data_IF_493955337673
#
_entry.id   IF_493955337673
#
_cell.length_a   1.000
_cell.length_b   1.000
_cell.length_c   1.000
_cell.angle_alpha   90.00
_cell.angle_beta   90.00
_cell.angle_gamma   90.00
#
_symmetry.space_group_name_H-M   'P 1'
#
loop_
_entity.id
_entity.type
_entity.pdbx_description
1 polymer ?
#
# COMPACT_ATOMS: atom_id res chain seq x y z
N UNK A 1 -30.85 37.94 9.17
CA UNK A 1 -30.00 38.66 8.09
C UNK A 1 -30.21 37.93 6.86
N UNK A 2 -31.71 38.33 5.76
CA UNK A 2 -31.86 37.72 4.54
C UNK A 2 -30.82 38.82 3.69
N UNK A 3 -30.38 37.79 2.90
CA UNK A 3 -30.35 38.37 1.29
C UNK A 3 -30.31 37.06 0.48
N UNK A 4 -30.74 37.11 -0.37
CA UNK A 4 -31.04 35.98 -1.73
C UNK A 4 -30.23 36.23 -2.56
N UNK A 5 -29.71 35.41 -3.67
CA UNK A 5 -29.35 35.40 -4.95
C UNK A 5 -28.81 34.58 -5.94
N UNK A 6 -30.46 34.82 -6.46
CA UNK A 6 -30.69 33.74 -7.45
C UNK A 6 -29.67 33.93 -8.88
N UNK A 7 -29.23 32.98 -9.76
CA UNK A 7 -28.28 33.04 -11.05
C UNK A 7 -28.89 32.21 -12.18
N UNK A 8 -29.44 32.62 -12.63
CA UNK A 8 -29.87 32.11 -13.75
C UNK A 8 -28.91 31.73 -14.90
N UNK A 9 -28.70 31.41 -15.74
CA UNK A 9 -27.98 31.49 -17.32
C UNK A 9 -28.53 30.07 -18.25
N UNK A 10 -29.56 31.01 -19.31
CA UNK A 10 -30.37 30.41 -20.37
C UNK A 10 -28.71 30.56 -21.57
N UNK A 11 -28.74 29.57 -21.98
CA UNK A 11 -28.66 29.31 -23.41
C UNK A 11 -28.65 28.20 -23.97
N UNK A 12 -29.98 27.91 -25.01
CA UNK A 12 -30.13 26.80 -26.05
C UNK A 12 -29.59 27.25 -27.42
N UNK A 13 -29.50 26.85 -28.33
CA UNK A 13 -29.17 26.30 -29.69
C UNK A 13 -28.19 25.91 -29.98
N UNK A 14 -28.33 25.32 -31.59
CA UNK A 14 -30.03 24.16 -32.27
C UNK A 14 -29.11 22.98 -32.83
N UNK A 15 -29.60 22.03 -33.64
CA UNK A 15 -29.54 21.13 -34.40
C UNK A 15 -29.22 21.39 -35.54
N UNK A 16 -28.05 21.21 -36.53
CA UNK A 16 -27.85 20.77 -37.73
C UNK A 16 -27.80 19.55 -37.79
N UNK A 17 -29.39 19.08 -38.92
CA UNK A 17 -29.56 17.74 -40.11
C UNK A 17 -28.56 18.32 -41.15
N UNK A 18 -28.09 18.11 -41.74
CA UNK A 18 -27.38 17.64 -43.28
C UNK A 18 -27.84 16.43 -43.57
N UNK A 19 -28.90 16.05 -44.70
CA UNK A 19 -29.01 15.05 -45.58
C UNK A 19 -28.65 15.50 -46.65
N UNK A 20 -28.04 14.64 -47.40
CA UNK A 20 -27.49 14.78 -48.46
C UNK A 20 -26.86 13.54 -49.25
N UNK A 21 -27.27 13.46 -50.23
CA UNK A 21 -27.18 13.21 -51.53
C UNK A 21 -26.40 11.60 -51.92
N UNK A 22 -27.02 10.40 -51.85
CA UNK A 22 -26.85 9.80 -52.60
C UNK A 22 -25.77 9.85 -54.30
N UNK A 23 -24.75 8.99 -54.39
CA UNK A 23 -24.32 8.89 -56.16
C UNK A 23 -23.22 7.57 -55.62
N UNK A 24 -24.08 6.61 -56.93
CA UNK A 24 -23.35 6.12 -57.31
C UNK A 24 -21.17 4.88 -57.12
N UNK A 25 -21.45 4.28 -56.75
CA UNK A 25 -20.06 3.54 -56.50
C UNK A 25 -20.35 2.41 -56.86
N UNK A 26 -20.32 1.73 -57.98
CA UNK A 26 -20.27 0.15 -58.83
C UNK A 26 -18.45 0.01 -59.01
N UNK A 27 -18.08 -1.23 -58.89
CA UNK A 27 -17.06 -1.56 -58.86
C UNK A 27 -15.66 -1.64 -57.94
N UNK A 28 -15.93 -2.69 -57.27
CA UNK A 28 -14.57 -3.45 -56.48
C UNK A 28 -14.53 -4.05 -55.40
N UNK A 29 -15.73 -4.85 -55.12
CA UNK A 29 -16.11 -5.54 -54.01
C UNK A 29 -14.58 -7.06 -54.16
N UNK A 30 -13.68 -7.49 -54.81
CA UNK A 30 -12.60 -8.42 -54.67
C UNK A 30 -11.41 -6.80 -53.98
N UNK A 31 -11.06 -6.05 -53.69
CA UNK A 31 -10.50 -5.09 -53.45
C UNK A 31 -10.49 -5.00 -51.86
N UNK A 32 -11.61 -4.98 -51.60
CA UNK A 32 -11.90 -4.62 -49.99
C UNK A 32 -11.70 -5.65 -49.39
N UNK A 33 -12.19 -7.03 -49.75
CA UNK A 33 -11.47 -8.37 -48.98
C UNK A 33 -9.94 -8.42 -48.68
N UNK A 34 -9.61 -8.19 -49.78
CA UNK A 34 -8.19 -7.88 -49.78
C UNK A 34 -7.42 -7.29 -48.76
N UNK A 35 -7.74 -5.88 -48.87
CA UNK A 35 -7.15 -4.73 -48.04
C UNK A 35 -8.07 -5.30 -45.87
N UNK A 36 -9.08 -5.96 -46.53
CA UNK A 36 -9.54 -6.57 -44.88
C UNK A 36 -8.73 -6.90 -43.78
N UNK A 37 -8.34 -8.22 -45.38
CA UNK A 37 -7.42 -9.35 -44.48
C UNK A 37 -5.96 -8.95 -44.43
N UNK A 38 -5.45 -8.31 -45.03
CA UNK A 38 -3.78 -7.63 -44.95
C UNK A 38 -3.99 -6.91 -43.66
N UNK A 39 -4.76 -5.99 -43.22
CA UNK A 39 -4.89 -5.46 -41.88
C UNK A 39 -4.99 -6.23 -40.70
N UNK A 40 -5.70 -7.17 -41.08
CA UNK A 40 -5.94 -8.14 -39.61
C UNK A 40 -4.60 -8.92 -39.55
N UNK A 41 -4.33 -9.27 -40.50
CA UNK A 41 -2.71 -9.99 -40.17
C UNK A 41 -1.70 -9.10 -39.80
N UNK A 42 -1.62 -7.56 -40.05
CA UNK A 42 -0.67 -6.91 -39.71
C UNK A 42 -1.05 -6.05 -38.37
N UNK A 43 -2.20 -5.99 -37.67
CA UNK A 43 -2.79 -6.24 -36.27
C UNK A 43 -2.14 -6.94 -35.64
N UNK A 44 -2.45 -8.41 -36.00
CA UNK A 44 -2.22 -9.41 -35.56
C UNK A 44 -0.42 -9.81 -35.17
N UNK A 45 0.42 -9.35 -36.30
CA UNK A 45 1.44 -9.04 -36.41
C UNK A 45 2.06 -8.28 -34.89
N UNK A 46 1.77 -7.40 -35.36
CA UNK A 46 1.91 -6.20 -34.65
C UNK A 46 1.49 -6.36 -32.79
N UNK A 47 0.85 -7.13 -32.67
CA UNK A 47 0.43 -7.97 -31.34
C UNK A 47 1.37 -8.98 -30.67
N UNK A 48 1.84 -9.70 -31.85
CA UNK A 48 2.63 -10.62 -31.74
C UNK A 48 4.30 -9.92 -31.19
N UNK A 49 4.62 -9.13 -31.83
CA UNK A 49 5.69 -8.22 -32.08
C UNK A 49 5.48 -7.60 -30.18
N UNK A 50 5.05 -6.86 -30.00
CA UNK A 50 4.75 -6.55 -28.37
C UNK A 50 4.91 -6.96 -27.91
N UNK A 51 3.97 -8.70 -27.58
CA UNK A 51 3.84 -9.24 -26.67
C UNK A 51 5.32 -9.81 -26.54
N UNK A 52 6.24 -10.44 -27.27
CA UNK A 52 7.37 -10.81 -27.72
C UNK A 52 8.53 -9.68 -26.82
N UNK A 53 8.47 -8.59 -27.17
CA UNK A 53 9.17 -7.53 -26.97
C UNK A 53 8.82 -7.16 -25.03
N UNK A 54 7.70 -7.69 -24.85
CA UNK A 54 6.90 -7.20 -23.25
C UNK A 54 7.58 -8.53 -22.75
N UNK A 55 7.36 -9.61 -22.89
CA UNK A 55 8.02 -11.64 -22.49
C UNK A 55 9.54 -11.10 -22.27
N UNK A 56 10.66 -10.69 -23.34
CA UNK A 56 11.65 -10.19 -23.09
C UNK A 56 12.44 -9.33 -22.16
N UNK A 57 11.91 -8.47 -22.10
CA UNK A 57 11.98 -6.94 -21.07
C UNK A 57 11.56 -7.75 -19.51
N UNK A 58 10.40 -8.71 -19.47
CA UNK A 58 9.87 -9.53 -18.45
C UNK A 58 11.14 -10.26 -17.89
N UNK A 59 11.57 -11.32 -18.73
CA UNK A 59 12.84 -11.93 -18.72
C UNK A 59 14.15 -11.31 -18.22
N UNK A 60 14.15 -10.00 -18.66
CA UNK A 60 15.83 -9.39 -18.54
C UNK A 60 15.40 -8.63 -16.96
N UNK A 61 14.15 -8.48 -16.40
CA UNK A 61 14.08 -7.29 -15.57
C UNK A 61 13.92 -8.67 -14.63
N UNK A 62 13.18 -9.93 -14.57
CA UNK A 62 13.02 -10.73 -13.85
C UNK A 62 14.71 -11.44 -13.22
N UNK A 63 15.38 -11.21 -14.56
CA UNK A 63 16.75 -11.86 -14.28
C UNK A 63 18.11 -11.22 -13.61
N UNK A 64 17.72 -9.96 -13.73
CA UNK A 64 18.48 -8.96 -13.03
C UNK A 64 17.75 -8.53 -11.22
N UNK A 65 16.76 -9.72 -11.06
CA UNK A 65 16.37 -8.93 -9.42
C UNK A 65 18.09 -10.31 -8.78
N UNK A 66 17.96 -9.83 -7.96
CA UNK A 66 18.25 -10.36 -6.84
C UNK A 66 18.08 -11.61 -6.13
N UNK A 67 18.90 -13.32 -6.88
CA UNK A 67 18.56 -14.36 -6.62
C UNK A 67 17.78 -14.72 -5.03
N UNK A 68 17.65 -14.30 -4.28
CA UNK A 68 17.04 -14.22 -2.99
C UNK A 68 15.82 -13.84 -3.14
N UNK A 69 15.48 -12.61 -4.07
CA UNK A 69 14.49 -12.00 -3.91
C UNK A 69 13.53 -12.63 -5.42
N UNK A 70 14.06 -13.38 -6.20
CA UNK A 70 13.29 -14.22 -7.10
C UNK A 70 13.14 -15.84 -6.49
N UNK A 71 13.70 -16.16 -5.23
CA UNK A 71 13.61 -17.50 -4.39
C UNK A 71 12.26 -16.95 -3.50
N UNK A 72 12.31 -15.81 -2.87
CA UNK A 72 10.35 -15.59 -2.41
C UNK A 72 9.69 -14.92 -3.26
N UNK A 73 9.82 -14.43 -4.14
CA UNK A 73 8.92 -14.43 -5.60
C UNK A 73 8.05 -16.28 -5.30
N UNK A 74 9.06 -17.05 -5.64
CA UNK A 74 8.56 -18.67 -5.61
C UNK A 74 8.34 -18.97 -4.45
N UNK A 75 8.43 -18.85 -3.06
CA UNK A 75 8.02 -19.13 -2.07
C UNK A 75 6.65 -18.33 -1.29
N UNK A 76 6.82 -17.16 -1.68
CA UNK A 76 5.76 -16.40 -1.68
C UNK A 76 3.88 -16.85 -2.10
N UNK A 77 4.25 -17.59 -3.38
CA UNK A 77 3.55 -18.28 -3.95
C UNK A 77 2.86 -19.46 -3.84
N UNK A 78 3.37 -20.27 -3.32
CA UNK A 78 2.98 -21.40 -2.09
C UNK A 78 3.73 -22.48 -2.83
N UNK A 79 4.53 -23.54 -2.17
CA UNK A 79 5.22 -24.87 -2.56
C UNK A 79 4.06 -25.79 -2.00
N UNK A 80 2.74 -26.26 -2.74
CA UNK A 80 2.24 -27.22 -2.51
C UNK A 80 2.82 -28.16 -3.06
N UNK A 81 3.22 -29.17 -2.71
CA UNK A 81 3.40 -30.43 -2.91
C UNK A 81 2.73 -31.19 -4.51
N UNK A 82 3.42 -31.13 -5.47
CA UNK A 82 3.39 -31.74 -6.68
C UNK A 82 2.07 -32.80 -6.66
N UNK A 83 1.03 -32.35 -7.19
CA UNK A 83 0.06 -33.37 -8.20
C UNK A 83 -0.83 -33.01 -8.75
N UNK A 84 -0.98 -33.36 -10.14
CA UNK A 84 -1.52 -33.08 -11.18
C UNK A 84 -2.89 -31.60 -11.33
N UNK A 85 -3.44 -31.69 -10.20
CA UNK A 85 -4.49 -30.34 -9.67
C UNK A 85 -3.43 -28.56 -10.10
N UNK A 86 -2.32 -29.15 -10.26
CA UNK A 86 -1.31 -28.06 -9.92
C UNK A 86 -1.03 -27.01 -11.15
N UNK A 87 -1.73 -27.39 -12.80
CA UNK A 87 -1.55 -26.39 -13.50
C UNK A 87 -1.79 -25.22 -13.52
N UNK A 88 -3.25 -25.20 -13.12
CA UNK A 88 -4.01 -24.29 -12.64
C UNK A 88 -3.26 -23.10 -11.23
N UNK A 89 -3.11 -24.00 -10.62
CA UNK A 89 -2.42 -23.19 -9.66
C UNK A 89 -0.71 -21.97 -9.97
N UNK A 90 -0.05 -23.34 -10.59
CA UNK A 90 1.24 -22.58 -11.18
C UNK A 90 1.08 -21.44 -12.41
N UNK A 91 -0.33 -22.01 -12.99
CA UNK A 91 -0.41 -20.32 -14.05
C UNK A 91 -1.08 -19.54 -13.16
N UNK A 92 -1.95 -19.63 -11.94
CA UNK A 92 -2.35 -18.33 -11.02
C UNK A 92 -1.25 -17.95 -10.42
N UNK A 93 0.16 -18.71 -9.87
CA UNK A 93 1.54 -18.42 -9.35
C UNK A 93 2.47 -17.61 -10.55
N UNK A 94 1.84 -17.53 -11.41
CA UNK A 94 2.79 -17.40 -12.55
C UNK A 94 2.05 -15.84 -12.93
N UNK A 95 0.43 -15.97 -12.71
CA UNK A 95 0.15 -14.82 -13.36
C UNK A 95 0.36 -13.59 -12.31
N UNK A 96 0.38 -13.76 -10.94
CA UNK A 96 0.93 -13.33 -9.72
C UNK A 96 2.33 -11.93 -9.89
N UNK A 97 3.73 -13.36 -10.13
CA UNK A 97 5.19 -13.39 -10.36
C UNK A 97 5.15 -12.74 -11.93
N UNK A 98 3.86 -12.66 -12.77
CA UNK A 98 4.39 -11.99 -14.22
C UNK A 98 3.51 -10.62 -13.39
N UNK A 99 2.67 -10.47 -12.63
CA UNK A 99 1.77 -8.85 -12.22
C UNK A 99 2.98 -8.20 -11.51
N UNK A 100 3.72 -8.97 -10.75
CA UNK A 100 4.56 -8.14 -10.48
C UNK A 100 6.28 -7.61 -10.95
N UNK A 101 6.13 -8.53 -11.55
CA UNK A 101 7.27 -8.48 -12.82
C UNK A 101 7.25 -7.10 -13.49
N UNK A 102 5.99 -7.14 -14.34
CA UNK A 102 5.11 -6.56 -14.59
C UNK A 102 5.29 -4.63 -14.09
N UNK A 103 5.00 -5.13 -12.76
CA UNK A 103 5.20 -3.68 -12.08
C UNK A 103 7.20 -3.02 -11.48
N UNK A 104 7.29 -3.76 -11.34
CA UNK A 104 9.31 -3.83 -11.12
C UNK A 104 9.86 -3.30 -12.80
N UNK A 105 9.36 -3.64 -13.87
CA UNK A 105 9.47 -3.61 -15.05
C UNK A 105 9.33 -1.88 -15.21
N UNK A 106 8.11 -1.27 -14.69
CA UNK A 106 8.05 0.04 -15.33
C UNK A 106 8.38 1.16 -15.23
N UNK A 107 9.46 1.22 -14.12
CA UNK A 107 10.58 2.49 -13.41
C UNK A 107 11.69 2.03 -12.75
N UNK A 108 12.96 2.36 -13.34
CA UNK A 108 14.60 1.87 -12.78
C UNK A 108 14.37 2.44 -11.34
N UNK A 109 13.45 2.75 -10.95
CA UNK A 109 13.68 3.32 -9.40
C UNK A 109 12.50 3.13 -8.80
N UNK A 110 11.80 1.95 -8.64
CA UNK A 110 10.89 1.37 -8.01
C UNK A 110 11.42 0.48 -6.53
N UNK A 111 10.63 1.28 -5.58
CA UNK A 111 10.99 0.70 -3.87
C UNK A 111 9.77 -0.30 -4.00
N UNK A 112 11.05 -1.56 -3.52
CA UNK A 112 10.24 -2.35 -3.17
C UNK A 112 9.68 -2.64 -1.41
N UNK A 113 8.45 -2.93 -0.93
CA UNK A 113 7.93 -2.75 0.11
C UNK A 113 7.38 -4.02 0.14
N UNK A 114 8.08 -4.50 1.21
CA UNK A 114 7.56 -6.03 1.86
C UNK A 114 6.32 -5.41 3.21
N UNK A 115 5.84 -6.23 3.12
CA UNK A 115 4.15 -6.42 4.28
C UNK A 115 4.48 -7.79 5.24
N UNK A 116 5.10 -7.67 6.50
CA UNK A 116 4.41 -8.93 7.29
C UNK A 116 3.54 -8.60 8.22
N UNK A 117 2.22 -9.93 8.15
CA UNK A 117 1.09 -10.08 9.01
C UNK A 117 1.60 -10.96 9.86
N UNK A 118 1.54 -10.17 11.41
CA UNK A 118 1.85 -10.93 12.13
C UNK A 118 0.85 -10.89 13.13
N UNK A 119 -0.41 -11.34 12.10
CA UNK A 119 -1.43 -11.54 13.49
C UNK A 119 -2.30 -10.32 13.35
N UNK A 120 -1.99 -9.31 12.69
CA UNK A 120 -3.48 -8.44 11.92
C UNK A 120 -4.61 -8.85 11.47
N UNK A 121 -4.73 -9.79 11.08
CA UNK A 121 -6.13 -10.62 10.68
C UNK A 121 -6.54 -9.52 9.61
N UNK A 122 -5.92 -9.14 8.42
CA UNK A 122 -6.33 -7.91 7.41
C UNK A 122 -7.02 -9.08 6.58
N UNK A 123 -8.00 -9.48 6.92
CA UNK A 123 -8.89 -10.39 5.32
C UNK A 123 -8.68 -10.20 3.87
N UNK A 124 -8.69 -8.29 3.66
CA UNK A 124 -8.62 -8.26 2.60
C UNK A 124 -7.31 -7.56 2.24
N UNK A 125 -6.33 -7.95 3.10
CA UNK A 125 -4.71 -7.06 2.59
C UNK A 125 -4.27 -7.86 1.07
N UNK A 126 -4.63 -8.48 0.83
CA UNK A 126 -3.85 -8.42 -1.00
C UNK A 126 -4.62 -7.48 -2.11
N UNK A 127 -6.03 -7.29 -1.54
CA UNK A 127 -6.51 -6.61 -2.31
C UNK A 127 -6.68 -4.98 -2.05
N UNK A 128 -6.17 -4.39 -1.03
CA UNK A 128 -5.76 -3.17 -0.32
C UNK A 128 -4.37 -3.00 -1.17
N UNK A 129 -3.64 -3.86 -1.10
CA UNK A 129 -2.29 -4.01 -1.89
C UNK A 129 -2.12 -3.36 -3.13
N UNK A 130 -3.04 -4.26 -4.13
CA UNK A 130 -3.33 -4.78 -5.69
C UNK A 130 -4.00 -2.93 -5.50
N UNK A 131 -5.04 -2.05 -4.89
CA UNK A 131 -5.26 -0.87 -5.02
C UNK A 131 -4.20 -0.15 -4.89
N UNK A 132 -3.67 0.19 -4.04
CA UNK A 132 -2.54 0.68 -4.00
C UNK A 132 -1.36 1.01 -4.51
N UNK A 133 -1.07 0.16 -5.13
CA UNK A 133 -0.36 -0.62 -6.37
C UNK A 133 -0.49 0.32 -7.92
N UNK A 134 -2.26 0.03 -7.71
CA UNK A 134 -2.73 1.11 -8.83
C UNK A 134 -2.46 2.16 -8.74
N UNK A 135 -3.06 3.27 -7.88
CA UNK A 135 -2.71 4.29 -7.44
C UNK A 135 -1.45 5.30 -8.16
N UNK A 136 -0.39 4.61 -8.28
CA UNK A 136 0.88 5.29 -8.38
C UNK A 136 2.24 4.11 -8.75
N UNK A 137 3.43 4.63 -9.38
CA UNK A 137 4.11 4.19 -9.43
C UNK A 137 5.26 4.07 -8.85
N UNK A 138 5.79 4.66 -7.80
CA UNK A 138 6.78 5.10 -7.15
C UNK A 138 6.86 3.49 -5.59
N UNK A 139 6.13 2.79 -5.36
CA UNK A 139 5.97 1.97 -4.89
C UNK A 139 5.53 0.48 -5.23
N UNK A 140 6.11 -0.79 -5.25
CA UNK A 140 5.65 -1.83 -5.26
C UNK A 140 5.78 -2.57 -4.18
N UNK A 141 4.41 -2.67 -3.27
CA UNK A 141 4.14 -3.69 -2.44
C UNK A 141 3.35 -4.72 -2.30
N UNK A 142 3.95 -5.56 -1.76
CA UNK A 142 3.45 -6.70 -1.98
C UNK A 142 3.76 -7.14 -0.31
N UNK A 143 2.40 -8.71 -0.16
CA UNK A 143 2.95 -9.41 1.00
C UNK A 143 4.36 -10.15 1.17
N UNK A 144 4.25 -10.37 2.39
CA UNK A 144 5.77 -11.22 2.59
C UNK A 144 5.43 -12.31 3.66
N UNK A 145 5.82 -13.33 3.50
CA UNK A 145 6.14 -14.66 4.31
C UNK A 145 7.23 -14.37 5.32
N UNK A 146 7.44 -14.36 6.46
CA UNK A 146 8.70 -15.02 6.95
C UNK A 146 8.50 -15.01 8.33
N UNK A 147 9.35 -15.73 8.86
CA UNK A 147 8.96 -16.27 10.32
C UNK A 147 9.67 -15.32 11.15
N UNK A 148 8.73 -14.93 12.22
CA UNK A 148 8.96 -13.34 12.85
C UNK A 148 9.24 -14.26 14.53
N UNK A 149 10.46 -13.79 14.93
CA UNK A 149 10.61 -14.93 16.32
C UNK A 149 9.69 -14.42 16.83
N UNK A 150 9.48 -15.36 18.28
CA UNK A 150 9.07 -15.83 19.60
C UNK A 150 8.78 -15.15 20.29
N UNK A 151 8.25 -14.56 21.28
CA UNK A 151 8.23 -13.29 22.51
C UNK A 151 8.95 -11.95 21.94
N UNK A 152 8.89 -11.50 21.20
CA UNK A 152 7.98 -9.92 20.45
C UNK A 152 6.95 -9.83 21.05
N UNK A 153 5.82 -9.84 21.43
CA UNK A 153 5.02 -9.37 22.29
C UNK A 153 5.08 -9.97 24.14
N UNK A 154 4.96 -8.74 24.62
CA UNK A 154 5.14 -8.83 26.18
C UNK A 154 3.77 -8.34 26.54
N UNK A 155 3.67 -8.90 28.14
CA UNK A 155 2.60 -8.48 28.95
C UNK A 155 2.69 -6.99 29.09
N UNK A 156 2.19 -6.54 29.93
CA UNK A 156 2.05 -4.82 30.48
C UNK A 156 3.26 -5.29 31.43
N UNK A 157 3.52 -6.15 32.67
CA UNK A 157 4.34 -6.35 33.57
C UNK A 157 5.54 -6.72 32.60
N UNK A 158 5.87 -8.14 31.90
CA UNK A 158 6.91 -7.85 30.54
C UNK A 158 7.40 -7.09 29.98
N UNK A 159 6.93 -5.84 29.56
CA UNK A 159 6.87 -4.90 28.47
C UNK A 159 7.66 -4.13 30.32
N UNK A 160 6.88 -3.51 31.26
CA UNK A 160 7.85 -2.65 32.42
C UNK A 160 9.43 -3.39 32.58
N UNK A 161 8.99 -4.44 32.64
CA UNK A 161 10.65 -5.28 32.76
C UNK A 161 11.77 -5.21 32.00
N UNK A 162 11.28 -5.21 30.87
CA UNK A 162 11.95 -4.97 29.62
C UNK A 162 12.38 -3.34 29.80
N UNK A 163 11.42 -2.26 30.24
CA UNK A 163 11.80 -0.78 29.59
C UNK A 163 12.55 -0.85 30.71
N UNK A 164 12.59 -1.43 32.41
CA UNK A 164 13.60 -1.22 33.21
C UNK A 164 14.87 -1.57 33.21
N UNK A 165 15.29 -2.95 32.77
CA UNK A 165 16.19 -3.68 32.12
C UNK A 165 17.28 -2.14 30.67
N UNK A 166 16.51 -2.54 29.87
CA UNK A 166 16.36 -1.48 28.72
C UNK A 166 17.39 0.09 29.43
N UNK A 167 16.55 0.76 30.29
CA UNK A 167 16.83 1.94 30.38
C UNK A 167 17.95 1.65 31.98
N UNK A 168 18.52 1.11 32.18
CA UNK A 168 18.82 0.66 33.43
C UNK A 168 18.43 1.47 34.53
N UNK A 169 17.13 1.48 34.89
CA UNK A 169 16.61 2.23 35.70
C UNK A 169 14.79 1.57 36.41
N UNK A 170 15.43 0.96 37.65
CA UNK A 170 14.26 0.92 38.36
C UNK A 170 13.05 1.63 38.84
N UNK A 171 12.87 2.62 37.93
CA UNK A 171 11.60 3.66 38.23
C UNK A 171 11.52 4.36 36.71
N UNK A 172 10.92 3.46 36.04
CA UNK A 172 10.37 4.37 34.51
C UNK A 172 9.04 5.08 34.71
N UNK A 173 9.39 6.05 34.38
CA UNK A 173 8.11 6.48 34.20
C UNK A 173 7.25 6.60 32.66
N UNK A 174 6.23 6.49 32.98
CA UNK A 174 5.82 6.33 31.48
C UNK A 174 4.72 7.18 31.65
N UNK A 175 4.02 8.34 32.22
CA UNK A 175 3.34 9.20 32.31
C UNK A 175 2.19 8.55 31.73
N UNK A 176 1.40 9.58 30.63
CA UNK A 176 0.64 9.10 30.22
C UNK A 176 0.49 7.85 29.61
N UNK A 177 1.70 7.51 28.95
CA UNK A 177 2.10 6.57 27.88
C UNK A 177 1.79 4.97 28.61
N UNK A 178 1.22 4.98 29.57
CA UNK A 178 1.41 3.83 30.56
C UNK A 178 0.85 2.64 30.09
N UNK A 179 1.58 1.52 29.68
CA UNK A 179 1.14 0.28 28.48
C UNK A 179 -0.19 -0.07 29.40
N UNK A 180 -1.49 0.05 28.33
CA UNK A 180 -2.73 -0.74 28.47
C UNK A 180 -3.18 -1.65 28.34
N UNK A 181 -2.31 -2.58 27.25
CA UNK A 181 -2.27 -4.16 27.02
C UNK A 181 -0.97 -4.31 26.67
N UNK A 182 -0.72 -5.75 26.38
CA UNK A 182 0.55 -5.98 25.49
C UNK A 182 1.27 -5.28 24.47
N UNK A 183 2.00 -5.29 24.67
CA UNK A 183 3.01 -4.42 23.79
C UNK A 183 3.78 -5.08 22.80
N UNK A 184 3.89 -5.42 21.55
CA UNK A 184 5.30 -5.69 21.10
C UNK A 184 6.24 -4.69 20.94
N UNK A 185 7.69 -5.48 21.15
CA UNK A 185 8.86 -4.71 21.12
C UNK A 185 9.18 -3.93 19.94
N UNK A 186 9.51 -2.57 19.67
CA UNK A 186 9.77 -2.06 18.29
C UNK A 186 11.09 -2.25 17.56
N UNK A 187 12.01 -2.39 19.31
CA UNK A 187 13.26 -2.47 18.96
C UNK A 187 13.61 -3.94 18.90
N UNK A 188 13.31 -4.66 19.10
CA UNK A 188 13.38 -6.42 18.88
C UNK A 188 12.91 -6.77 17.58
N UNK A 189 11.62 -5.96 17.45
CA UNK A 189 11.54 -6.22 15.37
C UNK A 189 12.31 -5.62 15.18
N UNK A 190 12.46 -4.28 14.77
CA UNK A 190 13.73 -3.89 13.94
C UNK A 190 14.85 -4.62 13.54
N UNK A 191 15.55 -5.83 14.62
CA UNK A 191 16.40 -6.72 14.78
C UNK A 191 16.32 -7.42 13.71
N UNK A 192 14.74 -8.49 13.56
CA UNK A 192 14.42 -9.34 12.87
C UNK A 192 14.12 -8.77 11.39
N UNK A 193 13.23 -7.76 11.33
CA UNK A 193 13.26 -7.11 10.10
C UNK A 193 14.52 -7.19 9.21
N UNK A 194 15.63 -6.11 9.47
CA UNK A 194 16.78 -6.33 8.76
C UNK A 194 16.82 -7.19 8.46
N UNK A 195 17.01 -8.41 8.67
CA UNK A 195 17.41 -10.02 8.37
C UNK A 195 16.34 -10.43 7.11
N UNK A 196 14.96 -10.10 7.42
CA UNK A 196 14.40 -10.42 6.75
C UNK A 196 14.30 -9.50 5.66
N UNK A 197 14.66 -8.04 5.39
CA UNK A 197 14.42 -7.12 4.53
C UNK A 197 15.98 -7.44 3.72
N UNK A 198 17.23 -7.46 4.15
CA UNK A 198 17.96 -7.96 3.23
C UNK A 198 18.11 -9.16 2.90
N UNK A 199 18.19 -10.01 3.47
CA UNK A 199 17.20 -11.76 2.82
C UNK A 199 16.59 -12.01 1.83
N UNK A 200 15.59 -11.00 1.84
CA UNK A 200 14.58 -10.68 0.54
C UNK A 200 14.83 -9.67 -0.18
N UNK A 201 15.64 -9.04 -0.26
CA UNK A 201 16.26 -7.91 -1.21
C UNK A 201 15.64 -6.38 -1.09
N UNK A 202 14.86 -6.25 -0.02
CA UNK A 202 13.72 -5.50 0.04
C UNK A 202 14.13 -4.08 0.58
N UNK A 203 13.50 -2.92 -0.09
CA UNK A 203 13.83 -1.45 0.04
C UNK A 203 13.62 -1.24 1.37
N UNK A 204 12.32 -1.65 1.95
CA UNK A 204 11.15 -1.79 2.85
C UNK A 204 10.74 -2.57 3.32
N UNK A 205 10.29 -2.62 4.69
CA UNK A 205 10.16 -3.97 5.17
C UNK A 205 8.58 -3.40 6.41
N UNK A 206 7.99 -3.75 6.00
CA UNK A 206 6.60 -3.02 7.04
C UNK A 206 5.67 -3.95 7.90
N UNK A 207 5.97 -4.56 9.09
CA UNK A 207 5.26 -5.29 9.87
C UNK A 207 3.74 -5.01 10.16
N UNK A 208 2.45 -5.60 10.50
CA UNK A 208 1.62 -5.77 10.98
C UNK A 208 0.95 -6.12 11.54
N UNK A 209 0.96 -5.98 13.41
CA UNK A 209 0.39 -6.33 14.61
C UNK A 209 -1.06 -6.08 14.96
N UNK A 210 -1.72 -7.19 15.72
CA UNK A 210 -2.61 -6.55 16.72
C UNK A 210 -2.38 -5.85 17.95
N UNK A 211 -1.31 -5.90 18.51
CA UNK A 211 -0.76 -5.29 19.64
C UNK A 211 -0.21 -4.07 19.04
N UNK A 212 0.04 -3.35 20.35
CA UNK A 212 0.12 -1.85 20.37
C UNK A 212 1.46 -2.37 20.58
N UNK A 213 2.24 -0.80 19.56
CA UNK A 213 3.72 -0.53 20.11
C UNK A 213 4.20 0.02 21.02
N UNK A 214 5.59 -0.54 21.57
CA UNK A 214 6.47 0.32 22.33
C UNK A 214 8.12 -0.07 22.38
N UNK A 215 9.01 0.79 22.83
CA UNK A 215 9.98 0.61 22.23
C UNK A 215 10.92 2.14 23.26
N UNK A 216 12.28 1.92 22.49
CA UNK A 216 12.74 3.20 23.11
C UNK A 216 13.20 4.13 22.14
N UNK A 217 13.16 5.53 22.38
CA UNK A 217 13.37 6.55 21.17
C UNK A 217 14.34 7.55 22.23
N UNK A 218 15.24 8.26 21.58
CA UNK A 218 16.33 9.03 22.36
C UNK A 218 16.37 9.06 24.26
N UNK A 219 16.39 7.34 24.41
CA UNK A 219 16.56 7.36 25.92
C UNK A 219 15.13 7.73 26.21
N UNK A 220 14.06 7.33 25.76
CA UNK A 220 12.29 7.50 26.20
C UNK A 220 11.65 6.29 26.08
N UNK A 221 11.53 5.58 26.72
CA UNK A 221 10.15 4.55 26.20
C UNK A 221 9.05 5.01 26.22
N UNK A 222 8.53 4.79 24.98
CA UNK A 222 7.46 4.87 24.92
C UNK A 222 6.48 3.22 24.57
N UNK A 223 5.46 3.73 24.90
CA UNK A 223 4.02 2.81 24.69
C UNK A 223 2.85 3.07 24.32
N UNK A 224 1.90 2.31 23.47
CA UNK A 224 0.54 2.58 23.00
C UNK A 224 0.85 3.07 21.61
N UNK A 225 1.80 3.03 20.96
CA UNK A 225 1.89 3.36 19.80
C UNK A 225 1.39 2.71 18.71
N UNK A 226 1.00 3.69 17.62
CA UNK A 226 0.17 2.91 15.99
C UNK A 226 1.51 2.45 15.43
N UNK A 227 2.40 3.24 15.24
CA UNK A 227 3.10 2.88 14.06
C UNK A 227 4.30 3.65 14.78
N UNK A 228 5.45 2.83 14.32
CA UNK A 228 6.66 3.20 14.99
C UNK A 228 8.03 3.16 13.51
N UNK A 229 9.17 3.67 13.41
CA UNK A 229 9.70 3.59 12.13
C UNK A 229 11.09 3.78 12.57
N UNK A 230 12.08 2.52 12.40
CA UNK A 230 13.36 3.15 12.29
C UNK A 230 14.28 2.30 10.96
N UNK A 231 15.29 3.76 10.59
CA UNK A 231 15.61 3.25 9.05
C UNK A 231 14.96 2.84 8.36
N UNK A 232 15.07 1.37 7.51
CA UNK A 232 14.10 0.78 6.55
C UNK A 232 12.97 0.23 6.89
N UNK A 233 12.75 0.12 8.35
CA UNK A 233 11.92 -1.22 9.10
C UNK A 233 10.78 -0.69 9.52
N UNK A 234 9.55 -0.64 9.52
CA UNK A 234 8.40 0.02 10.17
C UNK A 234 7.86 -1.30 10.79
N UNK A 235 6.89 -0.68 11.94
CA UNK A 235 5.73 -1.49 12.54
C UNK A 235 4.34 -0.59 12.53
N UNK A 236 3.37 -0.92 12.05
CA UNK A 236 1.60 -0.48 12.21
C UNK A 236 1.20 -1.76 13.63
N UNK A 237 0.66 -0.78 14.47
CA UNK A 237 -0.22 -1.63 15.23
C UNK A 237 -1.85 -1.19 14.43
N UNK A 238 -2.42 -2.31 14.43
CA UNK A 238 -4.31 -2.35 14.15
C UNK A 238 -4.53 -2.63 15.07
N UNK A 239 -4.53 -2.70 16.84
CA UNK A 239 -5.34 -2.52 17.70
C UNK A 239 -6.65 -1.55 17.59
N UNK A 240 -7.57 -1.42 18.04
CA UNK A 240 -8.68 -0.72 17.93
C UNK A 240 -8.95 0.15 16.65
N UNK A 241 -8.04 -0.34 15.48
CA UNK A 241 -8.56 0.16 14.32
C UNK A 241 -9.67 -0.20 13.34
N UNK A 242 -9.94 -1.03 14.37
CA UNK A 242 -11.53 -1.96 13.65
C UNK A 242 -12.61 -0.85 13.72
N UNK A 243 -12.34 -0.92 15.37
CA UNK A 243 -13.58 0.26 15.83
C UNK A 243 -13.11 1.97 15.54
N UNK A 244 -12.24 2.31 15.71
CA UNK A 244 -11.74 3.80 14.52
C UNK A 244 -12.24 3.65 13.28
N UNK A 245 -12.02 2.94 12.36
CA UNK A 245 -12.51 2.83 10.91
C UNK A 245 -14.01 3.32 11.63
N UNK A 246 -14.81 2.04 11.99
CA UNK A 246 -16.30 2.47 12.00
C UNK A 246 -16.88 3.52 12.65
N UNK A 247 -16.27 4.09 13.44
CA UNK A 247 -16.25 5.16 13.91
C UNK A 247 -15.94 6.29 13.22
N UNK A 248 -15.25 6.23 11.97
CA UNK A 248 -14.63 7.03 11.09
C UNK A 248 -16.13 7.36 9.48
N UNK A 249 -16.62 5.86 9.80
CA UNK A 249 -17.69 5.48 8.72
C UNK A 249 -16.51 5.16 7.52
N UNK A 250 -15.60 4.14 8.02
CA UNK A 250 -14.77 3.59 6.86
C UNK A 250 -14.45 2.23 6.96
N UNK A 251 -14.50 1.52 6.07
CA UNK A 251 -13.66 0.10 5.96
C UNK A 251 -12.82 -0.11 6.79
N UNK A 252 -12.15 -1.11 7.93
CA UNK A 252 -11.29 -1.41 7.88
C UNK A 252 -9.41 -1.44 7.40
N UNK A 253 -10.09 -1.66 6.57
CA UNK A 253 -8.75 -1.26 5.63
C UNK A 253 -8.24 -0.37 5.01
N UNK A 254 -9.27 0.77 4.76
CA UNK A 254 -9.01 1.64 4.44
C UNK A 254 -7.90 2.47 5.48
N UNK A 255 -8.28 2.27 6.97
CA UNK A 255 -7.74 2.96 8.28
C UNK A 255 -6.27 2.36 8.16
N UNK A 256 -6.11 1.02 7.56
CA UNK A 256 -4.75 0.08 7.36
C UNK A 256 -3.82 0.90 6.21
N UNK A 257 -4.86 1.09 5.41
CA UNK A 257 -3.93 1.90 4.00
C UNK A 257 -3.71 3.00 4.57
N UNK A 258 -4.22 3.98 5.66
CA UNK A 258 -3.86 5.47 5.48
C UNK A 258 -2.56 4.93 6.52
N UNK A 259 -2.15 4.26 7.54
CA UNK A 259 -0.93 4.26 8.33
C UNK A 259 -0.13 3.93 7.65
N UNK A 260 -0.50 2.64 6.54
CA UNK A 260 0.34 2.25 5.75
C UNK A 260 1.07 3.35 4.78
N UNK A 261 0.21 4.42 4.25
CA UNK A 261 0.86 5.69 3.63
C UNK A 261 1.81 6.31 4.38
N UNK A 262 1.37 7.04 5.69
CA UNK A 262 1.68 7.85 6.50
C UNK A 262 3.12 7.28 7.08
N UNK A 263 3.29 6.13 7.24
CA UNK A 263 4.38 4.87 7.29
C UNK A 263 5.07 5.30 6.33
N UNK A 264 4.89 4.66 5.09
CA UNK A 264 5.48 4.55 4.06
C UNK A 264 6.38 6.26 3.68
N UNK A 265 5.82 7.30 3.88
CA UNK A 265 6.18 8.67 3.67
C UNK A 265 7.16 8.98 5.00
N UNK A 266 6.89 8.47 6.18
CA UNK A 266 7.55 8.93 7.20
C UNK A 266 9.14 8.67 6.87
N UNK A 267 8.59 7.13 6.45
CA UNK A 267 10.30 6.68 5.97
C UNK A 267 11.09 7.03 5.36
N UNK A 268 10.83 7.62 3.71
CA UNK A 268 11.38 8.09 2.80
C UNK A 268 11.32 9.28 2.60
N UNK A 269 11.11 10.40 3.15
CA UNK A 269 10.77 11.60 3.43
C UNK A 269 11.36 12.15 4.82
N UNK A 270 11.57 13.58 5.02
CA UNK A 270 11.90 14.36 5.85
C UNK A 270 10.26 14.70 7.09
N UNK A 271 9.10 13.97 6.53
CA UNK A 271 8.19 14.42 7.06
C UNK A 271 8.30 13.57 8.45
N UNK A 272 7.84 14.20 9.69
CA UNK A 272 7.50 13.53 10.67
C UNK A 272 6.09 13.29 11.26
N UNK A 273 5.40 12.94 12.45
CA UNK A 273 4.31 12.94 13.32
C UNK A 273 4.21 14.09 13.64
N UNK A 274 3.24 14.86 13.36
CA UNK A 274 3.13 16.01 14.63
C UNK A 274 1.63 15.76 15.37
N UNK A 275 1.95 17.09 16.92
CA UNK A 275 1.12 16.99 17.56
C UNK A 275 0.46 17.64 17.54
N UNK A 276 -0.29 18.09 16.11
CA UNK A 276 -1.57 18.92 15.90
C UNK A 276 -2.71 17.96 15.91
N UNK A 277 -3.93 17.58 15.41
CA UNK A 277 -4.82 16.44 15.58
C UNK A 277 -5.61 17.31 13.98
N UNK A 278 -5.57 17.59 12.98
CA UNK A 278 -5.63 18.28 11.80
C UNK A 278 -6.50 16.87 10.89
N UNK A 279 -6.97 15.95 11.37
CA UNK A 279 -7.41 14.92 10.19
C UNK A 279 -5.76 14.67 8.98
N UNK A 280 -4.84 15.02 9.42
CA UNK A 280 -3.49 14.88 8.76
C UNK A 280 -3.31 13.31 9.09
N UNK A 281 -2.52 12.53 7.72
CA UNK A 281 -2.72 10.89 7.91
C UNK A 281 -0.91 11.20 9.17
N UNK A 282 -0.57 12.47 8.94
CA UNK A 282 0.82 12.31 9.72
C UNK A 282 0.75 13.16 11.28
N UNK A 283 -0.79 13.10 11.75
CA UNK A 283 -1.12 13.48 13.19
C UNK A 283 -0.21 11.94 14.01
N UNK A 284 0.03 12.74 15.36
CA UNK A 284 0.70 11.99 16.03
C UNK A 284 -0.15 10.77 16.64
N UNK A 285 -1.37 11.65 16.91
CA UNK A 285 -2.29 11.21 17.67
C UNK A 285 -2.34 10.68 19.29
N UNK A 286 -1.91 11.60 20.03
CA UNK A 286 -1.47 11.31 21.30
C UNK A 286 -2.79 10.52 22.32
N UNK A 287 -3.57 11.40 21.80
CA UNK A 287 -4.89 10.75 22.07
C UNK A 287 -5.26 10.00 20.94
N UNK A 288 -5.26 8.49 21.54
CA UNK A 288 -6.07 7.35 20.58
C UNK A 288 -7.16 7.90 20.02
N UNK A 289 -8.02 8.05 20.70
CA UNK A 289 -9.50 8.30 19.90
C UNK A 289 -9.57 9.53 18.62
N UNK A 290 -7.95 10.44 18.43
CA UNK A 290 -8.24 11.29 17.49
C UNK A 290 -7.49 10.88 16.09
N UNK A 291 -7.00 9.66 16.41
CA UNK A 291 -6.77 8.83 14.94
C UNK A 291 -8.32 8.57 14.49
N UNK A 292 -9.11 8.67 14.82
CA UNK A 292 -10.67 8.61 14.30
C UNK A 292 -10.90 9.74 12.94
N UNK A 293 -10.30 10.78 13.52
CA UNK A 293 -10.73 12.33 12.84
C UNK A 293 -9.70 12.06 11.24
N UNK A 294 -8.39 11.23 11.74
CA UNK A 294 -7.25 11.13 10.32
C UNK A 294 -7.69 10.34 9.96
N UNK A 295 -8.59 9.24 10.18
CA UNK A 295 -9.31 7.91 9.31
C UNK A 295 -10.47 8.64 8.24
N UNK A 296 -11.14 9.54 8.77
CA UNK A 296 -12.14 9.89 8.39
C UNK A 296 -11.67 10.85 7.28
N UNK A 297 -10.69 11.76 7.79
CA UNK A 297 -10.43 13.01 6.52
C UNK A 297 -9.17 12.63 5.50
N UNK A 298 -8.56 11.65 5.87
CA UNK A 298 -7.40 10.91 4.97
C UNK A 298 -6.68 12.28 4.31
N UNK A 299 -6.41 13.04 4.54
CA UNK A 299 -5.60 14.55 4.31
C UNK A 299 -4.12 14.63 4.33
N UNK A 300 -3.56 15.19 4.05
CA UNK A 300 -1.90 15.78 4.17
C UNK A 300 -1.84 17.23 4.17
N UNK A 301 -1.47 17.63 5.33
CA UNK A 301 -1.57 19.08 5.87
C UNK A 301 -0.42 19.76 4.39
N UNK A 302 -0.39 21.28 4.51
CA UNK A 302 0.24 22.14 3.78
C UNK A 302 1.91 21.75 4.04
N UNK A 303 2.03 21.78 5.37
CA UNK A 303 3.47 21.33 6.09
C UNK A 303 3.89 20.49 5.84
N UNK A 304 3.28 19.32 5.93
CA UNK A 304 3.50 17.90 5.91
C UNK A 304 3.88 18.14 3.99
N UNK A 305 2.85 18.44 2.80
CA UNK A 305 2.99 18.13 1.54
C UNK A 305 4.95 19.42 1.39
N UNK A 306 5.31 20.04 2.25
CA UNK A 306 6.81 21.08 1.76
C UNK A 306 7.41 20.38 1.96
N UNK A 307 7.25 19.34 2.66
CA UNK A 307 8.83 18.55 3.30
C UNK A 307 8.90 17.26 2.38
N UNK A 308 7.60 17.18 1.22
CA UNK A 308 7.87 16.07 0.70
C UNK A 308 8.32 16.40 -0.93
N UNK A 309 8.84 16.10 -2.17
CA UNK A 309 9.10 16.15 -3.19
C UNK A 309 7.46 16.28 -4.18
N UNK A 310 7.62 16.86 -5.41
CA UNK A 310 6.11 17.18 -5.89
C UNK A 310 5.36 15.34 -6.24
N UNK A 311 6.41 14.30 -6.81
CA UNK A 311 5.81 13.15 -7.41
C UNK A 311 5.73 12.71 -5.77
N UNK A 312 6.53 12.29 -4.53
CA UNK A 312 5.54 12.01 -3.16
C UNK A 312 4.80 12.17 -3.52
N UNK A 313 3.70 14.10 -3.06
CA UNK A 313 2.92 14.28 -2.84
C UNK A 313 1.66 13.94 -3.11
N UNK A 314 2.04 13.73 -4.98
CA UNK A 314 1.47 13.18 -5.65
C UNK A 314 0.79 11.76 -5.55
N UNK A 315 2.15 11.03 -5.29
CA UNK A 315 1.25 9.57 -5.58
C UNK A 315 1.01 9.59 -3.72
N UNK A 316 0.86 9.87 -3.08
CA UNK A 316 0.19 9.98 -1.60
C UNK A 316 -1.03 10.65 -1.74
N UNK A 317 -1.33 11.11 -2.39
CA UNK A 317 -2.32 12.04 -3.11
C UNK A 317 -3.60 10.71 -4.02
N UNK A 318 -2.87 10.36 -4.32
CA UNK A 318 -3.28 8.94 -5.68
C UNK A 318 -3.67 7.74 -4.67
N UNK A 319 -3.13 7.35 -3.62
CA UNK A 319 -3.33 6.51 -3.19
C UNK A 319 -4.56 6.68 -2.19
N UNK A 320 -4.41 7.79 -1.11
CA UNK A 320 -5.33 8.17 -0.55
C UNK A 320 -6.98 8.44 -1.18
N UNK A 321 -6.74 8.76 -2.51
CA UNK A 321 -7.75 8.86 -2.91
C UNK A 321 -8.88 7.49 -3.55
N UNK A 322 -8.02 6.56 -3.56
CA UNK A 322 -8.10 5.21 -3.55
C UNK A 322 -8.67 4.82 -2.31
N UNK A 323 -8.13 5.01 -1.41
CA UNK A 323 -8.65 4.40 0.05
C UNK A 323 -10.19 5.24 0.65
N UNK A 324 -10.51 6.76 0.29
CA UNK A 324 -11.76 7.73 0.26
C UNK A 324 -12.52 6.68 -0.80
N UNK A 325 -12.14 6.27 -1.82
CA UNK A 325 -13.43 5.73 -2.69
C UNK A 325 -13.99 4.35 -2.18
N UNK A 326 -13.03 3.86 -0.91
CA UNK A 326 -13.46 2.60 -0.49
C UNK A 326 -14.71 2.55 0.00
N UNK A 327 -15.58 1.60 0.16
CA UNK A 327 -16.89 1.51 0.85
C UNK A 327 -16.96 0.12 1.69
N UNK A 328 -17.56 0.58 2.97
CA UNK A 328 -18.33 -0.34 4.13
C UNK A 328 -19.48 -1.37 2.67
N UNK A 329 -19.00 -2.65 2.80
CA UNK A 329 -19.95 -3.66 2.09
C UNK A 329 -20.84 -4.02 3.24
N UNK A 330 -22.11 -3.28 2.98
CA UNK A 330 -22.87 -3.92 4.14
C UNK A 330 -23.56 -5.74 3.33
N UNK A 331 -22.66 -6.57 3.74
CA UNK A 331 -22.88 -7.88 3.21
C UNK A 331 -24.40 -7.95 4.28
N UNK A 332 -25.36 -8.29 3.37
CA UNK A 332 -26.97 -8.51 3.93
C UNK A 332 -26.90 -10.09 4.53
#
# INVERSE_FOLDING_TARGET
MTISGEGEYIARAPKSSSSGGDKSRSKSITSSKKRTVEKRTLEASSLAIRKQVSDRRLQEVYSNLNENFRATLRSSHGSTSVNDRDAKVIATASDNIKKITEKLAREENVLRVGIVDMGAWIGQLPKLLERLNAAQTTFTIFEVMAPIPAGLVKTIDGFTDWAKLKMQSEDIDFGDDRPTSSQIIFDDFVIAAEDIRKGMGLDLLIGLTPHMLGGTAEKIVFANHFSATEGASSLISTADLREFSALAGRPFEAGIGMLLIATLFVTITPVGYHNINTGCIFDYNSDRISLIDSIRAMQIDNGCQSMMEPKQVQTAKSMLTTLKRMRIRITK
#
